data_IF_312273722060
#
_entry.id   IF_312273722060
#
_cell.length_a   1.000
_cell.length_b   1.000
_cell.length_c   1.000
_cell.angle_alpha   90.00
_cell.angle_beta   90.00
_cell.angle_gamma   90.00
#
_symmetry.space_group_name_H-M   'P 1'
#
loop_
_entity.id
_entity.type
_entity.pdbx_description
1 polymer ?
#
# COMPACT_ATOMS: atom_id res chain seq x y z
N UNK A 1 0.94 -5.76 -13.26
CA UNK A 1 1.04 -4.61 -12.80
C UNK A 1 0.15 -4.41 -11.76
N UNK A 2 1.41 -4.13 -10.84
CA UNK A 2 1.04 -3.77 -9.34
C UNK A 2 0.69 -1.86 -9.12
N UNK A 3 -0.84 -1.94 -8.87
CA UNK A 3 -1.40 -0.35 -8.68
C UNK A 3 -0.99 -0.08 -7.04
N UNK A 4 0.00 1.17 -6.83
CA UNK A 4 0.28 1.05 -5.04
C UNK A 4 0.23 2.29 -5.38
N UNK A 5 -0.69 3.29 -4.33
CA UNK A 5 -1.10 4.49 -3.83
C UNK A 5 0.23 4.88 -2.80
N UNK A 6 0.48 5.98 -3.11
CA UNK A 6 1.65 6.84 -1.96
C UNK A 6 0.82 7.96 -1.44
N UNK A 7 0.56 7.91 -0.16
CA UNK A 7 -0.09 9.11 0.31
C UNK A 7 0.76 10.27 1.53
N UNK A 8 1.19 11.14 1.53
CA UNK A 8 1.68 11.55 1.88
C UNK A 8 2.25 12.92 1.86
N UNK A 9 2.25 13.89 2.70
CA UNK A 9 2.30 15.48 2.67
C UNK A 9 3.92 15.94 2.39
N UNK A 10 4.87 14.90 2.17
CA UNK A 10 6.62 14.49 1.53
C UNK A 10 6.13 14.46 -0.39
N UNK A 11 5.80 15.56 -0.72
CA UNK A 11 5.76 15.34 -2.03
C UNK A 11 6.96 14.83 -2.82
N UNK A 12 7.98 15.40 -2.62
CA UNK A 12 9.41 15.04 -3.34
C UNK A 12 9.74 13.70 -3.04
N UNK A 13 9.52 13.30 -1.59
CA UNK A 13 9.71 12.14 -1.89
C UNK A 13 9.14 11.09 -2.01
N UNK A 14 7.64 11.03 -2.23
CA UNK A 14 6.73 10.15 -2.72
C UNK A 14 6.82 10.03 -4.22
N UNK A 15 7.18 11.38 -4.95
CA UNK A 15 7.29 11.54 -6.33
C UNK A 15 8.55 10.40 -6.89
N UNK A 16 9.71 10.83 -5.95
CA UNK A 16 11.16 10.07 -6.33
C UNK A 16 10.77 8.27 -5.92
N UNK A 17 9.59 8.23 -4.90
CA UNK A 17 9.46 6.14 -4.72
C UNK A 17 8.66 5.90 -5.81
N UNK A 18 7.77 7.25 -6.46
CA UNK A 18 6.89 6.79 -6.91
C UNK A 18 7.26 6.32 -8.60
N UNK A 19 8.66 6.97 -9.15
CA UNK A 19 9.55 7.23 -10.17
C UNK A 19 10.31 5.70 -10.21
N UNK A 20 10.81 5.28 -9.14
CA UNK A 20 11.19 3.94 -8.35
C UNK A 20 10.75 2.64 -8.72
N UNK A 21 8.99 2.84 -8.36
CA UNK A 21 8.06 2.00 -8.43
C UNK A 21 8.15 1.53 -9.74
N UNK A 22 7.23 2.76 -10.85
CA UNK A 22 7.51 2.82 -12.27
C UNK A 22 8.54 2.03 -12.94
N UNK A 23 9.73 2.11 -12.32
CA UNK A 23 10.73 1.64 -12.94
C UNK A 23 10.82 0.01 -12.87
N UNK A 24 10.18 -0.37 -11.57
CA UNK A 24 9.83 -1.45 -11.88
C UNK A 24 8.77 -2.29 -12.45
N UNK A 25 7.95 -1.52 -12.88
CA UNK A 25 6.70 -2.22 -13.10
C UNK A 25 5.46 -2.18 -12.75
N UNK A 26 5.43 -1.20 -11.81
CA UNK A 26 4.67 -0.87 -10.77
C UNK A 26 3.54 -0.04 -11.58
N UNK A 27 2.71 0.33 -11.02
CA UNK A 27 1.42 1.90 -11.80
C UNK A 27 1.56 2.54 -10.03
N UNK A 28 2.55 3.43 -9.75
CA UNK A 28 2.15 4.17 -9.21
C UNK A 28 1.06 5.39 -8.96
N UNK A 29 0.66 5.64 -7.40
CA UNK A 29 -0.16 7.24 -7.95
C UNK A 29 0.13 7.92 -6.14
N UNK A 30 0.36 9.27 -6.16
CA UNK A 30 0.53 10.17 -5.25
C UNK A 30 -0.77 10.78 -4.94
N UNK A 31 -1.59 10.61 -3.61
CA UNK A 31 -1.98 11.96 -3.06
C UNK A 31 -1.57 12.42 -1.83
N UNK A 32 -1.70 13.69 -1.65
CA UNK A 32 -1.28 14.67 -0.70
C UNK A 32 -2.35 14.65 0.67
N UNK A 33 -3.12 13.92 0.44
CA UNK A 33 -4.26 13.78 2.02
C UNK A 33 -5.00 12.62 1.99
N UNK A 34 -5.43 12.31 3.72
CA UNK A 34 -6.05 10.94 3.43
C UNK A 34 -7.97 11.14 3.09
N UNK A 35 -8.28 12.41 3.02
CA UNK A 35 -9.37 12.68 2.10
C UNK A 35 -9.36 12.25 0.62
N UNK A 36 -8.63 12.91 -0.02
CA UNK A 36 -8.00 12.75 -1.54
C UNK A 36 -7.50 11.26 -1.55
N UNK A 37 -6.77 10.41 -0.89
CA UNK A 37 -6.67 9.24 -0.69
C UNK A 37 -8.09 8.23 -1.11
N UNK A 38 -8.78 8.66 0.16
CA UNK A 38 -9.65 7.89 0.31
C UNK A 38 -10.92 8.35 -0.91
N UNK A 39 -11.49 9.04 -1.30
CA UNK A 39 -11.82 9.48 -2.65
C UNK A 39 -11.13 8.43 -4.18
N UNK A 40 -9.82 8.68 -3.99
CA UNK A 40 -9.40 8.10 -5.10
C UNK A 40 -9.63 6.45 -4.89
N UNK A 41 -9.25 5.68 -3.88
CA UNK A 41 -9.52 4.52 -3.06
C UNK A 41 -10.81 3.81 -3.53
N UNK A 42 -11.77 4.83 -3.21
CA UNK A 42 -13.13 4.35 -3.05
C UNK A 42 -13.08 3.93 -4.65
N UNK A 43 -13.04 4.75 -5.96
CA UNK A 43 -13.13 4.73 -7.21
C UNK A 43 -12.20 3.79 -8.20
N UNK A 44 -10.84 3.55 -7.33
CA UNK A 44 -10.28 2.61 -7.61
C UNK A 44 -9.20 1.94 -6.55
N UNK A 45 -9.43 0.69 -6.13
CA UNK A 45 -8.79 0.05 -4.62
C UNK A 45 -7.51 -0.17 -5.00
N UNK A 46 -6.53 0.63 -4.83
CA UNK A 46 -5.09 0.28 -4.89
C UNK A 46 -4.87 -1.21 -4.41
N UNK A 47 -4.12 -2.01 -4.84
CA UNK A 47 -3.51 -3.40 -4.50
C UNK A 47 -2.38 -2.93 -3.31
N UNK A 48 -1.59 -1.81 -3.53
CA UNK A 48 -0.85 -1.47 -2.44
C UNK A 48 -1.18 0.00 -1.64
N UNK A 49 -1.70 0.07 -0.30
CA UNK A 49 -1.81 1.39 -0.12
C UNK A 49 -0.36 1.56 1.12
N UNK A 50 0.52 2.73 0.99
CA UNK A 50 1.22 3.35 1.51
C UNK A 50 0.88 4.67 2.17
N UNK A 51 1.26 5.02 3.39
CA UNK A 51 0.25 5.98 4.03
C UNK A 51 1.43 6.49 5.10
N UNK A 52 1.80 7.34 4.99
CA UNK A 52 2.63 8.27 6.15
C UNK A 52 1.74 8.68 7.26
N UNK A 53 2.07 7.90 8.33
CA UNK A 53 1.39 7.77 9.45
C UNK A 53 1.35 9.44 10.64
N UNK A 54 1.70 10.07 9.80
CA UNK A 54 1.18 11.58 10.42
C UNK A 54 0.64 12.58 9.71
N UNK A 55 -0.35 11.80 8.60
CA UNK A 55 -1.16 12.04 8.04
C UNK A 55 -2.16 11.64 8.94
N UNK A 56 -2.82 10.47 9.78
CA UNK A 56 -3.63 10.06 10.64
C UNK A 56 -3.71 10.82 11.76
N UNK A 57 -4.79 10.93 12.92
CA UNK A 57 -5.33 11.52 13.93
C UNK A 57 -5.72 10.10 14.52
N UNK A 58 -5.41 9.74 16.01
CA UNK A 58 -6.31 9.03 16.82
C UNK A 58 -5.64 8.00 16.24
N UNK A 59 -4.16 7.72 16.85
CA UNK A 59 -3.26 6.12 16.37
C UNK A 59 -3.75 5.27 14.91
N UNK A 60 -4.29 6.15 14.29
CA UNK A 60 -4.29 5.92 12.66
C UNK A 60 -5.69 5.22 12.60
N UNK A 61 -6.33 5.63 12.99
CA UNK A 61 -7.83 5.38 12.78
C UNK A 61 -8.72 5.24 11.71
N UNK A 62 -8.47 6.58 11.34
CA UNK A 62 -8.86 6.78 9.76
C UNK A 62 -8.26 5.91 8.67
N UNK A 63 -7.17 5.54 8.98
CA UNK A 63 -6.86 4.64 8.00
C UNK A 63 -7.40 3.18 7.43
N UNK A 64 -8.16 2.83 8.46
CA UNK A 64 -9.11 1.90 8.56
C UNK A 64 -9.95 1.99 7.14
N UNK A 65 -10.67 3.48 7.36
CA UNK A 65 -11.03 3.91 5.99
C UNK A 65 -10.99 3.52 4.42
N UNK A 66 -9.36 3.31 4.16
CA UNK A 66 -8.82 3.22 2.86
C UNK A 66 -9.19 2.16 2.30
N UNK A 67 -9.73 1.52 1.62
CA UNK A 67 -9.83 0.22 1.33
C UNK A 67 -9.07 0.00 -0.49
N UNK A 68 -8.43 -1.62 0.25
CA UNK A 68 -7.69 -2.13 -1.05
C UNK A 68 -8.56 -2.87 -1.48
N UNK A 69 -7.65 -3.07 -2.89
CA UNK A 69 -8.12 -4.69 -3.39
C UNK A 69 -8.07 -6.02 -2.80
N UNK A 70 -8.93 -6.72 -3.16
CA UNK A 70 -9.13 -7.94 -2.54
C UNK A 70 -7.05 -8.80 -3.03
N UNK A 71 -7.23 -9.49 -1.60
CA UNK A 71 -5.36 -9.63 -1.57
C UNK A 71 -4.48 -8.73 -1.75
N UNK A 72 -5.14 -7.25 -1.04
CA UNK A 72 -4.23 -5.97 -1.18
C UNK A 72 -3.18 -6.04 0.38
N UNK A 73 -2.67 -4.94 0.55
CA UNK A 73 -1.84 -4.57 1.75
C UNK A 73 -1.70 -2.90 1.99
N UNK A 74 -1.74 -3.07 3.26
CA UNK A 74 -1.67 -1.14 4.19
C UNK A 74 -0.40 -1.70 4.35
N UNK A 75 0.64 -0.89 4.06
CA UNK A 75 1.55 -0.64 4.33
C UNK A 75 1.75 0.72 4.67
N UNK A 76 2.50 1.09 6.30
CA UNK A 76 2.31 2.79 7.06
C UNK A 76 4.02 2.51 7.18
N UNK A 77 4.14 4.42 6.53
CA UNK A 77 5.68 4.65 6.94
C UNK A 77 5.55 5.67 7.71
N UNK A 78 6.52 6.54 8.50
CA UNK A 78 7.21 7.65 9.01
C UNK A 78 8.12 8.09 8.63
N UNK A 79 8.94 9.11 8.62
CA UNK A 79 10.25 9.63 8.39
C UNK A 79 10.84 9.46 9.95
N UNK A 80 12.27 9.62 9.75
CA UNK A 80 13.25 9.22 10.72
C UNK A 80 13.15 9.89 11.83
N UNK A 81 12.84 11.51 11.27
CA UNK A 81 12.81 12.54 12.70
C UNK A 81 11.47 12.19 13.57
N UNK A 82 10.35 11.73 12.93
CA UNK A 82 9.53 10.94 13.79
C UNK A 82 8.94 9.85 14.76
N UNK A 83 8.65 10.29 16.00
CA UNK A 83 9.04 9.46 16.68
C UNK A 83 8.23 8.23 16.69
N UNK A 84 7.87 6.96 16.55
CA UNK A 84 7.46 6.47 16.52
C UNK A 84 5.49 6.43 18.01
N UNK A 85 4.54 6.10 16.89
CA UNK A 85 3.50 6.76 17.63
C UNK A 85 2.62 4.87 17.88
N UNK A 86 1.96 4.93 19.03
CA UNK A 86 1.06 3.60 19.06
C UNK A 86 0.21 3.44 18.33
N UNK A 87 -0.07 2.56 17.49
CA UNK A 87 -1.54 2.23 16.75
C UNK A 87 -2.80 1.37 17.61
N UNK A 88 -3.79 1.79 16.92
CA UNK A 88 -4.99 0.53 17.43
C UNK A 88 -4.69 -0.96 16.70
N UNK A 89 -5.34 -1.64 17.86
CA UNK A 89 -4.92 -2.92 17.61
C UNK A 89 -5.43 -3.18 16.47
N UNK A 90 -6.56 -2.88 15.71
CA UNK A 90 -7.32 -3.65 14.77
C UNK A 90 -6.66 -2.96 13.91
N UNK A 91 -6.08 -1.73 13.60
CA UNK A 91 -5.13 -1.73 12.51
C UNK A 91 -3.65 -2.10 12.09
N UNK A 92 -3.39 -2.73 13.60
CA UNK A 92 -1.93 -3.37 13.72
C UNK A 92 -2.19 -4.36 12.90
N UNK A 93 -3.38 -5.30 13.11
CA UNK A 93 -3.91 -6.83 12.22
C UNK A 93 -3.63 -6.25 10.60
N UNK A 94 -4.12 -4.99 10.47
CA UNK A 94 -4.26 -5.23 8.77
C UNK A 94 -3.41 -4.35 8.13
N UNK A 95 -2.27 -4.37 9.09
CA UNK A 95 -1.34 -3.55 8.20
C UNK A 95 -0.11 -4.38 8.36
N UNK A 96 0.48 -4.78 6.77
CA UNK A 96 2.00 -5.27 6.78
C UNK A 96 2.82 -5.49 7.26
N UNK A 97 3.22 -4.10 7.18
CA UNK A 97 4.56 -3.70 7.51
C UNK A 97 4.86 -1.75 7.93
N UNK A 98 5.46 -1.37 8.73
CA UNK A 98 5.50 -0.02 9.49
C UNK A 98 7.36 -0.21 9.53
N UNK A 99 7.25 0.98 7.95
CA UNK A 99 8.98 1.23 7.25
C UNK A 99 8.84 2.95 7.87
N UNK A 100 10.53 3.36 8.16
CA UNK A 100 10.79 4.68 7.80
C UNK A 100 11.80 4.51 6.45
N UNK A 101 11.33 5.80 6.09
CA UNK A 101 11.70 6.11 4.72
C UNK A 101 12.51 7.42 4.93
N UNK A 102 13.47 7.80 4.15
CA UNK A 102 13.51 6.84 3.29
C UNK A 102 14.52 5.60 3.15
N UNK A 103 14.97 5.48 4.83
CA UNK A 103 16.24 4.27 4.86
C UNK A 103 15.47 3.20 4.44
N UNK A 104 14.45 2.66 4.21
CA UNK A 104 13.56 1.25 4.29
C UNK A 104 13.28 1.27 2.53
N UNK A 105 13.60 2.09 1.64
CA UNK A 105 12.71 2.01 0.32
C UNK A 105 13.09 1.05 -0.37
N UNK A 106 13.93 0.20 0.20
CA UNK A 106 14.49 -1.29 -0.43
C UNK A 106 13.13 -2.33 -0.28
N UNK A 107 13.15 -2.03 0.77
CA UNK A 107 12.16 -2.66 1.85
C UNK A 107 10.69 -2.76 1.22
N UNK A 108 10.55 -1.56 0.85
CA UNK A 108 9.14 -0.91 0.30
C UNK A 108 8.75 -1.55 -1.26
N UNK A 109 9.90 -1.59 -1.92
CA UNK A 109 10.28 -2.14 -3.23
C UNK A 109 9.50 -3.78 -2.93
N UNK A 110 10.89 -3.88 -2.04
CA UNK A 110 10.54 -5.70 -2.17
C UNK A 110 9.01 -5.87 -1.76
N UNK A 111 8.62 -5.42 -0.88
CA UNK A 111 7.05 -5.69 -0.44
C UNK A 111 6.08 -5.44 -1.29
N UNK A 112 6.02 -4.46 -2.51
CA UNK A 112 5.05 -4.00 -3.35
C UNK A 112 5.52 -5.65 -4.29
N UNK A 113 6.92 -6.20 -4.58
CA UNK A 113 6.57 -6.66 -5.38
C UNK A 113 5.98 -8.15 -4.98
N UNK A 114 6.14 -8.92 -3.60
CA UNK A 114 5.66 -9.85 -3.19
C UNK A 114 4.27 -9.82 -3.15
N UNK A 115 3.64 -8.93 -2.86
CA UNK A 115 2.35 -8.37 -2.81
C UNK A 115 1.54 -9.02 -4.55
N UNK A 116 2.50 -7.97 -5.57
CA UNK A 116 2.30 -7.98 -6.67
C UNK A 116 1.97 -9.87 -7.32
N UNK A 117 2.85 -10.68 -6.69
CA UNK A 117 3.05 -11.52 -7.01
C UNK A 117 2.14 -12.29 -6.41
N UNK A 118 2.13 -12.60 -4.92
CA UNK A 118 0.77 -13.45 -4.28
C UNK A 118 -0.26 -13.04 -5.10
N UNK A 119 -0.81 -11.62 -4.99
CA UNK A 119 -2.12 -11.89 -5.92
C UNK A 119 -2.32 -12.04 -7.31
N UNK A 120 -1.66 -11.74 -7.94
CA UNK A 120 -1.50 -12.41 -9.59
C UNK A 120 -1.25 -13.96 -9.30
N UNK A 121 -1.00 -14.60 -8.97
CA UNK A 121 -0.89 -16.15 -8.35
C UNK A 121 -2.38 -16.56 -7.97
N UNK A 122 -2.57 -15.74 -6.81
CA UNK A 122 -3.92 -16.21 -6.10
C UNK A 122 -5.38 -15.84 -7.17
N UNK A 123 -5.06 -14.86 -8.04
CA UNK A 123 -6.06 -13.99 -8.53
C UNK A 123 -6.32 -14.78 -9.50
N UNK A 124 -5.24 -15.46 -10.76
CA UNK A 124 -5.92 -16.65 -11.83
C UNK A 124 -5.91 -17.93 -11.40
N UNK A 125 -5.35 -18.30 -10.30
CA UNK A 125 -6.06 -19.79 -10.32
C UNK A 125 -7.48 -20.07 -10.15
N UNK A 126 -8.55 -19.39 -9.09
CA UNK A 126 -9.78 -19.77 -9.25
C UNK A 126 -10.38 -19.78 -10.73
N UNK A 127 -9.79 -19.11 -11.55
CA UNK A 127 -10.38 -18.49 -13.10
C UNK A 127 -10.06 -19.90 -13.71
N UNK A 128 -8.71 -20.44 -13.62
CA UNK A 128 -8.49 -21.20 -14.72
C UNK A 128 -9.33 -22.61 -14.34
N UNK A 129 -9.02 -22.97 -14.09
CA UNK A 129 -9.73 -23.49 -13.81
C UNK A 129 -10.69 -24.67 -14.31
N UNK A 130 -9.84 -24.19 -14.67
CA UNK A 130 -11.08 -24.34 -14.52
C UNK A 130 -11.02 -25.27 -14.43
N UNK A 131 -10.64 -25.16 -14.38
CA UNK A 131 -10.82 -25.85 -14.44
C UNK A 131 -10.77 -26.14 -13.94
N UNK A 132 -10.63 -26.30 -14.34
CA UNK A 132 -10.59 -26.82 -14.06
C UNK A 132 -10.25 -26.94 -14.00
N UNK A 133 -10.15 -26.63 -13.49
CA UNK A 133 -9.78 -27.06 -13.81
C UNK A 133 -9.70 -26.85 -13.28
N UNK A 134 -9.61 -27.32 -13.06
CA UNK A 134 -9.64 -27.19 -12.91
C UNK A 134 -9.77 -27.63 -12.25
N UNK A 135 -9.69 -27.44 -12.34
CA UNK A 135 -9.44 -27.84 -12.14
C UNK A 135 -9.59 -28.22 -11.63
N UNK A 136 -9.71 -28.14 -11.40
CA UNK A 136 -9.81 -28.56 -11.57
C UNK A 136 -9.56 -28.45 -11.26
#
# INVERSE_FOLDING_TARGET
>A
MTYVMLVGSDVALLEGLSQSLAGLGHRPSVCASIRDARDACVARPPLVLVVDRALASSAGAELLQLPVAAGGARILYRMASTPPLPLLPALQRVVLADLTLPLERHRLAALCQSVGERAKATGKAPRDTPEGLRAI
#
